data_IF_544727980845
#
_entry.id   IF_544727980845
#
_cell.length_a   1.000
_cell.length_b   1.000
_cell.length_c   1.000
_cell.angle_alpha   90.00
_cell.angle_beta   90.00
_cell.angle_gamma   90.00
#
_symmetry.space_group_name_H-M   'P 1'
#
loop_
_entity.id
_entity.type
_entity.pdbx_description
1 polymer ?
#
# COMPACT_ATOMS: atom_id res chain seq x y z
N UNK A 1 -5.08 2.74 -24.07
CA UNK A 1 -4.52 3.18 -23.07
C UNK A 1 -4.65 4.68 -22.25
N UNK A 2 -4.69 5.73 -23.33
CA UNK A 2 -5.15 7.37 -22.99
C UNK A 2 -5.98 7.30 -22.04
N UNK A 3 -7.20 6.70 -21.77
CA UNK A 3 -8.33 6.84 -20.77
C UNK A 3 -8.01 5.76 -19.58
N UNK A 4 -6.82 4.87 -19.25
CA UNK A 4 -6.78 4.16 -18.76
C UNK A 4 -5.37 5.06 -18.15
N UNK A 5 -4.87 5.79 -18.65
CA UNK A 5 -3.77 6.54 -17.92
C UNK A 5 -4.20 7.77 -17.14
N UNK A 6 -5.75 8.46 -17.66
CA UNK A 6 -6.21 9.56 -17.45
C UNK A 6 -7.11 8.77 -16.15
N UNK A 7 -7.57 7.87 -15.89
CA UNK A 7 -7.88 7.54 -14.69
C UNK A 7 -7.07 7.12 -13.54
N UNK A 8 -6.20 6.55 -14.01
CA UNK A 8 -5.00 6.22 -13.02
C UNK A 8 -4.39 7.79 -12.46
N UNK A 9 -4.21 8.65 -13.21
CA UNK A 9 -4.05 9.66 -12.98
C UNK A 9 -4.84 10.65 -12.03
N UNK A 10 -6.78 10.40 -12.09
CA UNK A 10 -7.34 11.11 -11.41
C UNK A 10 -7.50 10.43 -9.63
N UNK A 11 -7.32 9.16 -9.54
CA UNK A 11 -7.32 8.47 -8.70
C UNK A 11 -5.98 8.36 -7.88
N UNK A 12 -4.65 8.55 -8.87
CA UNK A 12 -3.50 9.42 -8.18
C UNK A 12 -3.99 10.88 -7.29
N UNK A 13 -4.84 11.83 -7.54
CA UNK A 13 -4.97 12.92 -7.29
C UNK A 13 -5.67 13.00 -5.96
N UNK A 14 -7.32 11.99 -6.25
CA UNK A 14 -7.84 11.76 -5.44
C UNK A 14 -6.99 11.25 -4.04
N UNK A 15 -6.39 10.23 -4.39
CA UNK A 15 -5.44 9.64 -2.80
C UNK A 15 -4.83 10.60 -2.39
N UNK A 16 -4.05 11.59 -3.14
CA UNK A 16 -3.14 12.25 -2.40
C UNK A 16 -3.67 13.55 -1.80
N UNK A 17 -5.12 14.28 -2.04
CA UNK A 17 -6.39 14.76 -1.73
C UNK A 17 -6.65 14.42 -0.38
N UNK A 18 -6.88 12.80 -0.13
CA UNK A 18 -7.50 12.72 0.72
C UNK A 18 -6.51 12.38 2.28
N UNK A 19 -5.16 11.32 1.83
CA UNK A 19 -4.12 11.67 2.54
C UNK A 19 -3.77 13.21 3.13
N UNK A 20 -3.80 13.93 2.38
CA UNK A 20 -3.03 15.52 2.70
C UNK A 20 -4.11 16.03 3.82
N UNK A 21 -5.60 15.98 3.58
CA UNK A 21 -6.59 16.92 4.08
C UNK A 21 -7.23 15.65 5.35
N UNK A 22 -7.01 14.57 4.99
CA UNK A 22 -7.23 13.71 5.87
C UNK A 22 -6.67 12.61 6.72
N UNK A 23 -5.81 13.72 7.51
CA UNK A 23 -4.42 12.48 7.73
C UNK A 23 -4.68 12.26 9.26
N UNK A 24 -5.87 12.55 10.08
CA UNK A 24 -6.14 12.02 11.23
C UNK A 24 -6.93 10.53 11.15
N UNK A 25 -7.96 11.51 9.94
CA UNK A 25 -9.30 10.20 9.99
C UNK A 25 -8.80 9.12 9.30
N UNK A 26 -7.73 8.78 7.97
CA UNK A 26 -7.11 7.94 7.01
C UNK A 26 -6.18 7.10 8.48
N UNK A 27 -5.34 7.89 9.29
CA UNK A 27 -4.98 6.92 10.48
C UNK A 27 -5.74 6.08 11.04
N UNK A 28 -6.58 6.87 11.77
CA UNK A 28 -7.71 5.92 12.30
C UNK A 28 -8.10 4.57 11.51
N UNK A 29 -8.51 4.78 10.33
CA UNK A 29 -9.55 4.39 9.47
C UNK A 29 -8.33 3.17 9.18
N UNK A 30 -7.67 2.94 8.92
CA UNK A 30 -6.17 2.62 8.73
C UNK A 30 -6.15 1.16 9.51
N UNK A 31 -5.72 1.77 10.88
CA UNK A 31 -5.40 0.94 12.27
C UNK A 31 -7.26 -0.05 12.28
N UNK A 32 -8.25 0.82 12.22
CA UNK A 32 -9.38 -0.21 12.44
C UNK A 32 -9.47 -0.93 11.07
N UNK A 33 -8.87 -0.69 9.45
CA UNK A 33 -9.41 -1.73 9.21
C UNK A 33 -8.35 -3.04 8.81
N UNK A 34 -7.07 -2.52 9.05
CA UNK A 34 -6.13 -3.91 10.20
C UNK A 34 -6.57 -4.56 11.42
N UNK A 35 -7.24 -3.88 11.87
CA UNK A 35 -7.56 -4.81 13.17
C UNK A 35 -8.67 -5.64 12.49
N UNK A 36 -9.84 -5.16 11.79
CA UNK A 36 -11.05 -5.99 11.01
C UNK A 36 -10.55 -7.34 10.14
N UNK A 37 -9.04 -6.74 9.52
CA UNK A 37 -8.66 -7.51 8.73
C UNK A 37 -7.61 -8.81 9.99
N UNK A 38 -7.22 -8.74 10.36
CA UNK A 38 -6.62 -9.29 11.59
C UNK A 38 -7.77 -10.60 12.60
N UNK A 39 -9.34 -10.01 12.48
CA UNK A 39 -9.32 -11.01 12.98
C UNK A 39 -10.75 -12.42 12.23
N UNK A 40 -10.04 -12.06 10.68
CA UNK A 40 -10.26 -12.92 9.60
C UNK A 40 -9.57 -13.98 9.60
N UNK A 41 -9.55 -14.93 10.60
CA UNK A 41 -9.10 -15.84 11.22
C UNK A 41 -8.97 -17.40 10.21
N UNK A 42 -10.42 -17.62 10.05
CA UNK A 42 -11.15 -18.49 8.55
C UNK A 42 -10.41 -17.97 6.80
N UNK A 43 -9.70 -17.22 6.97
CA UNK A 43 -9.48 -16.52 5.37
C UNK A 43 -7.61 -17.36 5.33
N UNK A 44 -7.34 -17.98 5.07
CA UNK A 44 -5.83 -18.91 4.88
C UNK A 44 -4.95 -17.79 3.77
N UNK A 45 -5.84 -16.75 2.82
CA UNK A 45 -5.03 -15.60 2.01
C UNK A 45 -4.80 -14.62 3.26
N UNK A 46 -5.54 -14.35 4.05
CA UNK A 46 -5.32 -12.86 5.01
C UNK A 46 -4.64 -13.52 6.09
N UNK A 47 -4.67 -14.41 6.60
CA UNK A 47 -3.82 -15.14 7.34
C UNK A 47 -2.42 -14.91 7.11
N UNK A 48 -1.92 -15.57 5.90
CA UNK A 48 -0.59 -15.43 5.28
C UNK A 48 -0.05 -14.66 4.79
N UNK A 49 -0.97 -13.55 4.25
CA UNK A 49 -0.60 -12.03 4.26
C UNK A 49 -0.24 -11.17 5.80
N UNK A 50 -0.57 -11.75 7.09
CA UNK A 50 -0.82 -11.20 8.40
C UNK A 50 1.12 -12.02 8.38
N UNK A 51 1.32 -13.18 8.10
CA UNK A 51 2.56 -13.56 8.72
C UNK A 51 3.71 -12.92 7.60
N UNK A 52 3.78 -13.10 6.19
CA UNK A 52 4.22 -11.99 6.13
C UNK A 52 4.91 -10.40 6.03
N UNK A 53 4.09 -10.03 6.41
CA UNK A 53 4.22 -8.45 7.09
C UNK A 53 4.94 -8.65 8.46
N UNK A 54 4.26 -9.66 9.55
CA UNK A 54 5.20 -9.77 10.71
C UNK A 54 6.65 -10.19 10.64
N UNK A 55 6.88 -11.17 10.04
CA UNK A 55 8.31 -11.75 9.41
C UNK A 55 9.07 -10.31 8.95
N UNK A 56 8.51 -9.47 7.58
CA UNK A 56 9.50 -8.77 7.21
C UNK A 56 9.42 -7.62 7.98
N UNK A 57 8.54 -7.05 8.45
CA UNK A 57 8.71 -5.68 9.28
C UNK A 57 8.60 -5.41 10.89
N UNK A 58 9.07 -6.98 11.10
CA UNK A 58 9.56 -7.31 12.81
C UNK A 58 8.70 -6.48 13.78
N UNK A 59 7.36 -7.17 13.38
CA UNK A 59 5.98 -6.54 14.24
C UNK A 59 5.27 -7.83 14.94
N UNK A 60 4.20 -7.44 15.29
CA UNK A 60 3.27 -8.20 15.79
C UNK A 60 1.78 -7.97 16.45
N UNK A 61 0.69 -8.03 15.90
CA UNK A 61 -0.20 -7.46 16.08
C UNK A 61 -0.28 -5.71 15.11
N UNK A 62 -1.67 -5.37 15.58
CA UNK A 62 -2.07 -4.10 14.52
C UNK A 62 -1.31 -2.96 15.37
N UNK A 63 -1.79 -3.41 16.70
CA UNK A 63 -1.38 -2.29 18.08
C UNK A 63 0.18 -3.27 18.78
N UNK A 64 -0.35 -4.38 19.02
CA UNK A 64 0.46 -5.28 19.94
C UNK A 64 0.42 -6.89 19.43
N UNK A 65 0.93 -7.81 20.03
CA UNK A 65 0.65 -9.44 20.38
C UNK A 65 -0.59 -9.59 20.69
N UNK A 66 -1.14 -8.73 21.98
CA UNK A 66 -2.15 -8.80 22.32
C UNK A 66 -3.53 -8.78 21.60
N UNK A 67 -3.44 -8.31 19.87
CA UNK A 67 -4.44 -8.22 19.60
C UNK A 67 -4.92 -9.28 18.92
N UNK A 68 -4.05 -11.30 18.84
CA UNK A 68 -4.13 -12.44 18.40
C UNK A 68 -5.45 -13.03 19.72
N UNK A 69 -5.39 -12.22 21.21
CA UNK A 69 -5.67 -12.66 22.10
C UNK A 69 -4.75 -13.77 22.72
N UNK A 70 -5.21 -15.44 22.56
CA UNK A 70 -4.29 -16.82 23.08
C UNK A 70 -3.45 -17.17 21.80
N UNK A 71 -3.79 -16.87 20.53
CA UNK A 71 -3.19 -17.48 19.30
C UNK A 71 -2.35 -16.89 18.79
N UNK A 72 -1.28 -16.71 19.24
CA UNK A 72 -0.45 -15.58 18.52
C UNK A 72 0.59 -16.55 17.50
N UNK A 73 0.74 -15.91 16.13
CA UNK A 73 1.48 -16.75 15.47
C UNK A 73 2.57 -16.83 15.40
N UNK A 74 3.44 -17.82 14.82
CA UNK A 74 4.62 -18.03 15.07
C UNK A 74 6.04 -17.02 14.46
N UNK A 75 4.99 -16.55 13.04
CA UNK A 75 5.91 -15.15 12.44
C UNK A 75 5.89 -13.71 13.51
N UNK A 76 5.24 -13.71 14.74
CA UNK A 76 5.70 -12.87 15.61
C UNK A 76 7.01 -13.09 16.73
N UNK A 77 7.49 -14.42 16.26
CA UNK A 77 8.19 -14.97 17.12
C UNK A 77 10.06 -14.25 16.67
N UNK A 78 10.61 -13.25 17.39
CA UNK A 78 12.27 -12.52 17.14
C UNK A 78 13.16 -13.75 17.00
N UNK A 79 12.81 -15.29 17.42
CA UNK A 79 14.08 -16.47 17.50
C UNK A 79 12.92 -17.37 17.01
N UNK A 80 13.39 -18.41 15.97
CA UNK A 80 13.06 -19.65 15.59
C UNK A 80 13.01 -20.51 16.64
N UNK A 81 14.42 -20.70 17.08
CA UNK A 81 15.06 -21.02 17.75
C UNK A 81 14.63 -21.88 19.17
N UNK A 82 13.79 -21.29 19.70
CA UNK A 82 13.46 -21.19 20.85
C UNK A 82 11.80 -21.43 21.42
N UNK A 83 11.02 -21.90 22.24
CA UNK A 83 9.70 -21.87 22.64
C UNK A 83 9.13 -20.44 22.39
N UNK A 84 7.93 -20.17 21.28
CA UNK A 84 7.65 -19.25 21.20
C UNK A 84 6.75 -18.59 22.42
N UNK A 85 7.26 -17.67 22.91
CA UNK A 85 6.35 -17.32 24.27
C UNK A 85 6.28 -15.30 24.36
N UNK A 86 5.49 -14.94 25.16
CA UNK A 86 5.17 -13.51 25.69
C UNK A 86 6.36 -13.37 25.47
N UNK A 87 7.82 -13.96 26.14
CA UNK A 87 9.01 -12.84 26.22
C UNK A 87 9.78 -13.03 24.94
N UNK A 88 9.31 -13.91 23.82
CA UNK A 88 10.28 -14.04 22.73
C UNK A 88 9.45 -13.19 21.31
N UNK A 89 8.35 -12.58 21.48
CA UNK A 89 7.79 -11.73 20.74
C UNK A 89 8.27 -10.92 20.12
N UNK A 90 7.86 -10.22 19.39
CA UNK A 90 8.03 -8.82 18.58
C UNK A 90 7.04 -8.08 19.74
N UNK A 91 7.13 -6.43 20.66
CA UNK A 91 6.79 -5.96 20.96
C UNK A 91 5.89 -5.00 19.93
N UNK A 92 6.47 -3.95 18.99
CA UNK A 92 5.51 -3.80 18.44
C UNK A 92 4.69 -3.70 17.42
N UNK A 93 3.57 -3.38 17.62
CA UNK A 93 2.27 -3.39 16.56
C UNK A 93 2.73 -2.84 15.23
N UNK A 94 2.15 -3.55 13.87
CA UNK A 94 2.67 -2.81 12.67
C UNK A 94 2.42 -1.91 12.00
N UNK A 95 0.75 -1.57 12.63
CA UNK A 95 0.13 -0.02 12.06
C UNK A 95 1.61 0.98 12.86
N UNK A 96 1.99 0.79 14.01
CA UNK A 96 3.05 1.61 14.48
C UNK A 96 4.10 1.84 13.73
N UNK A 97 5.13 1.30 13.52
CA UNK A 97 6.23 0.70 12.14
C UNK A 97 5.68 1.35 10.81
N UNK A 98 4.63 0.97 10.61
CA UNK A 98 4.13 1.21 8.80
C UNK A 98 3.89 3.30 9.09
N UNK A 99 3.38 3.40 10.14
CA UNK A 99 3.12 4.90 10.27
C UNK A 99 4.47 5.43 10.49
N UNK A 100 5.07 5.17 11.28
CA UNK A 100 7.01 5.78 11.66
C UNK A 100 7.64 5.82 10.59
N UNK A 101 7.56 4.61 9.34
CA UNK A 101 8.21 4.26 8.37
C UNK A 101 8.04 5.08 7.18
N UNK A 102 6.23 5.60 7.07
CA UNK A 102 5.79 6.64 6.21
C UNK A 102 5.75 7.95 5.98
N UNK A 103 6.22 7.99 7.80
CA UNK A 103 5.82 9.87 8.57
C UNK A 103 7.48 10.09 8.29
N UNK A 104 8.62 9.24 8.02
CA UNK A 104 9.63 9.40 8.35
C UNK A 104 10.65 9.42 6.59
N UNK A 105 9.49 8.79 5.65
CA UNK A 105 10.21 8.84 4.22
C UNK A 105 9.42 9.79 3.28
N UNK A 106 8.43 10.43 4.39
CA UNK A 106 7.04 11.05 3.73
C UNK A 106 7.90 11.91 2.08
N UNK A 107 8.91 12.77 2.48
CA UNK A 107 9.49 13.64 1.41
C UNK A 107 9.74 12.39 -0.01
N UNK A 108 10.45 11.74 0.26
CA UNK A 108 10.77 10.59 -0.89
C UNK A 108 9.76 9.80 -1.53
N UNK A 109 8.31 9.03 -0.45
CA UNK A 109 7.15 8.96 -1.33
C UNK A 109 6.80 10.00 -2.48
N UNK A 110 6.65 11.28 -1.71
CA UNK A 110 6.01 12.35 -2.27
C UNK A 110 6.98 12.82 -3.80
N UNK A 111 8.13 12.64 -3.69
CA UNK A 111 9.12 12.78 -5.36
C UNK A 111 8.95 11.77 -5.96
N UNK A 112 8.57 10.21 -5.52
CA UNK A 112 8.12 9.26 -6.14
C UNK A 112 6.91 9.72 -6.90
N UNK A 113 6.03 9.53 -6.21
CA UNK A 113 4.97 9.90 -7.05
C UNK A 113 4.63 11.15 -8.11
N UNK A 114 5.56 12.44 -7.77
CA UNK A 114 5.66 13.53 -8.59
C UNK A 114 5.90 12.47 -9.86
N UNK A 115 7.53 12.07 -9.72
CA UNK A 115 8.03 11.18 -11.16
C UNK A 115 6.89 10.30 -11.76
N UNK A 116 5.53 9.64 -10.92
CA UNK A 116 5.32 8.38 -11.96
C UNK A 116 3.88 9.96 -12.68
N UNK A 117 3.95 10.51 -11.64
CA UNK A 117 2.58 11.32 -12.62
C UNK A 117 3.54 11.97 -13.70
N UNK A 118 4.48 12.82 -13.70
CA UNK A 118 5.15 13.27 -15.14
C UNK A 118 5.05 12.00 -16.17
N UNK A 119 5.77 10.91 -15.48
CA UNK A 119 5.80 9.38 -16.25
C UNK A 119 4.30 9.63 -17.68
N UNK A 120 3.52 9.47 -16.58
CA UNK A 120 1.79 9.48 -16.84
C UNK A 120 1.47 10.56 -18.12
N UNK A 121 1.49 11.74 -17.44
CA UNK A 121 1.41 12.91 -18.40
C UNK A 121 2.28 12.39 -19.84
N UNK A 122 3.66 12.28 -19.66
CA UNK A 122 4.12 11.89 -21.19
C UNK A 122 3.58 11.09 -22.05
N UNK A 123 3.39 9.70 -21.42
CA UNK A 123 2.57 8.54 -21.92
C UNK A 123 1.46 9.31 -22.60
N UNK A 124 0.51 9.69 -21.98
CA UNK A 124 -1.04 10.41 -22.24
C UNK A 124 -0.37 11.12 -23.58
N UNK A 125 0.52 12.02 -23.69
CA UNK A 125 0.87 12.93 -25.52
C UNK A 125 1.40 12.06 -26.16
N UNK A 126 2.22 11.10 -25.76
CA UNK A 126 2.64 10.36 -27.03
C UNK A 126 1.29 9.21 -27.24
N UNK A 127 0.53 9.08 -26.61
CA UNK A 127 -0.71 8.06 -26.99
C UNK A 127 -1.46 9.15 -28.20
N UNK A 128 -2.10 10.68 -27.30
CA UNK A 128 -2.74 10.82 -28.41
C UNK A 128 -1.84 11.73 -29.45
N UNK A 129 -0.92 11.73 -29.58
CA UNK A 129 0.17 12.19 -30.93
C UNK A 129 -0.06 11.07 -31.77
N UNK A 130 0.19 9.69 -31.21
CA UNK A 130 0.27 8.88 -32.14
C UNK A 130 -1.00 8.31 -33.23
N UNK A 131 -1.98 8.47 -32.30
CA UNK A 131 -3.61 8.44 -32.19
C UNK A 131 -3.81 9.67 -33.37
N UNK A 132 -3.31 10.79 -33.29
CA UNK A 132 -3.51 11.76 -34.38
C UNK A 132 -2.94 11.21 -35.95
N UNK A 133 -1.64 11.07 -35.37
CA UNK A 133 -0.95 10.75 -36.90
C UNK A 133 -1.07 9.41 -37.69
N UNK A 134 -2.04 8.51 -36.58
CA UNK A 134 -2.27 7.40 -37.46
C UNK A 134 -4.11 7.35 -37.99
N UNK A 135 -4.73 8.37 -37.36
CA UNK A 135 -5.98 8.97 -37.81
C UNK A 135 -5.43 9.58 -39.31
N UNK A 136 -4.31 10.37 -39.39
CA UNK A 136 -4.11 11.80 -40.64
C UNK A 136 -3.68 10.25 -41.49
N UNK A 137 -3.07 9.40 -41.44
CA UNK A 137 -2.54 8.92 -42.42
C UNK A 137 -3.69 7.43 -43.02
N UNK A 138 -4.09 7.44 -42.18
CA UNK A 138 -5.95 6.11 -42.57
C UNK A 138 -6.40 7.16 -43.64
N UNK A 139 -6.51 9.19 -43.93
CA UNK A 139 -7.31 9.64 -44.52
C UNK A 139 -6.39 9.97 -45.53
N UNK A 140 -5.31 10.22 -45.77
CA UNK A 140 -4.49 9.73 -46.69
C UNK A 140 -4.52 8.79 -47.35
N UNK A 141 -4.87 7.49 -47.20
CA UNK A 141 -4.99 6.36 -48.03
C UNK A 141 -6.54 6.36 -48.63
N UNK A 142 -7.51 6.94 -47.99
CA UNK A 142 -8.49 6.99 -48.70
C UNK A 142 -8.97 8.32 -49.48
N UNK A 143 -8.06 9.52 -49.81
CA UNK A 143 -7.89 10.50 -50.65
C UNK A 143 -7.28 9.99 -51.89
#
# INVERSE_FOLDING_TARGET
FFILLLLILLIEVVVAIIVFFYEQQINTYIENDMKKALKKENNTGIVEAWNQIQEKLLCCGVANYTDWGNSVPESCCKKKSQPCNSQNYFLKGCYSLIRNWFDNNFLFIGIATICVSIIQVLGMSFAMTIYCQICNNYKSYEN
#
